data_IF_368999587121
#
_entry.id   IF_368999587121
#
_cell.length_a   1.000
_cell.length_b   1.000
_cell.length_c   1.000
_cell.angle_alpha   90.00
_cell.angle_beta   90.00
_cell.angle_gamma   90.00
#
_symmetry.space_group_name_H-M   'P 1'
#
loop_
_entity.id
_entity.type
_entity.pdbx_description
1 polymer ?
#
# COMPACT_ATOMS: atom_id res chain seq x y z
N UNK A 1 -2.89 19.82 0.36
CA UNK A 1 -1.67 19.31 0.46
C UNK A 1 -0.83 20.39 0.33
N UNK A 2 0.13 20.86 0.80
CA UNK A 2 0.89 21.88 0.47
C UNK A 2 2.53 21.42 -1.09
N UNK A 3 2.09 22.48 -2.16
CA UNK A 3 2.93 22.17 -3.13
C UNK A 3 4.36 21.16 -2.47
N UNK A 4 5.06 22.21 -1.48
CA UNK A 4 6.25 21.52 -1.50
C UNK A 4 6.21 20.11 -0.73
N UNK A 5 5.22 19.91 -0.09
CA UNK A 5 4.60 18.43 0.07
C UNK A 5 4.51 17.24 -0.50
N UNK A 6 3.95 17.94 -1.59
CA UNK A 6 3.77 16.77 -3.37
C UNK A 6 5.10 17.18 -3.95
N UNK A 7 5.95 18.08 -3.89
CA UNK A 7 7.23 17.80 -4.48
C UNK A 7 7.86 16.69 -3.61
N UNK A 8 8.04 17.09 -2.50
CA UNK A 8 9.39 15.62 -1.69
C UNK A 8 8.34 14.25 -1.93
N UNK A 9 7.12 14.37 -1.55
CA UNK A 9 6.68 13.17 -1.84
C UNK A 9 7.12 12.10 -3.47
N UNK A 10 6.92 13.01 -4.66
CA UNK A 10 7.58 12.75 -5.52
C UNK A 10 8.45 12.26 -5.91
N UNK A 11 9.08 13.20 -5.15
CA UNK A 11 11.09 12.87 -5.51
C UNK A 11 11.33 11.76 -4.18
N UNK A 12 10.51 11.85 -3.27
CA UNK A 12 10.71 10.49 -2.51
C UNK A 12 10.10 8.78 -3.01
N UNK A 13 9.37 8.83 -4.15
CA UNK A 13 8.30 7.77 -4.61
C UNK A 13 7.27 7.33 -3.65
N UNK A 14 6.76 8.33 -2.39
CA UNK A 14 5.96 7.95 -1.54
C UNK A 14 5.54 9.01 -0.86
N UNK A 15 3.78 8.73 -0.72
CA UNK A 15 2.94 9.23 0.10
C UNK A 15 3.54 10.01 1.56
N UNK A 16 3.99 11.08 2.11
CA UNK A 16 4.31 11.37 3.75
C UNK A 16 3.31 12.10 4.28
N UNK A 17 2.73 11.15 4.87
CA UNK A 17 1.80 11.46 6.30
C UNK A 17 2.41 11.99 7.36
N UNK A 18 2.06 12.59 8.41
CA UNK A 18 2.77 12.89 9.67
C UNK A 18 2.02 11.69 10.14
N UNK A 19 0.59 11.47 10.06
CA UNK A 19 0.32 10.25 10.86
C UNK A 19 0.49 9.41 10.25
N UNK A 20 1.07 8.70 8.99
CA UNK A 20 1.42 7.12 8.82
C UNK A 20 3.03 7.10 9.31
N UNK A 21 3.94 8.73 9.29
CA UNK A 21 4.95 8.31 10.02
C UNK A 21 5.42 7.56 11.29
N UNK A 22 4.01 7.95 12.22
CA UNK A 22 4.26 7.64 13.56
C UNK A 22 3.64 6.30 13.83
N UNK A 23 2.46 5.79 12.37
CA UNK A 23 1.97 4.84 12.71
C UNK A 23 3.05 3.75 12.31
N UNK A 24 3.90 4.01 11.23
CA UNK A 24 5.05 3.24 10.59
C UNK A 24 5.92 2.65 11.91
N UNK A 25 5.97 3.76 12.41
CA UNK A 25 7.17 3.73 13.43
C UNK A 25 7.19 2.96 14.81
N UNK A 26 5.72 2.90 15.25
CA UNK A 26 5.09 1.70 15.95
C UNK A 26 4.90 0.74 15.60
N UNK A 27 4.43 0.19 14.33
CA UNK A 27 4.45 -0.98 13.65
C UNK A 27 5.60 -1.90 13.29
N UNK A 28 6.61 -0.95 13.07
CA UNK A 28 8.09 -0.85 13.14
C UNK A 28 8.40 -1.97 13.90
N UNK A 29 8.40 -0.94 15.52
CA UNK A 29 9.02 -1.14 16.56
C UNK A 29 8.39 -2.62 17.02
N UNK A 30 6.87 -2.72 16.81
CA UNK A 30 5.86 -4.27 17.44
C UNK A 30 6.59 -5.28 16.74
N UNK A 31 6.62 -4.74 15.09
CA UNK A 31 6.60 -6.17 14.43
C UNK A 31 8.66 -6.46 14.42
N UNK A 32 9.39 -5.63 15.47
CA UNK A 32 10.33 -5.95 15.10
C UNK A 32 11.05 -7.14 16.37
N UNK A 33 9.90 -6.17 17.65
CA UNK A 33 9.89 -7.16 18.71
C UNK A 33 9.53 -8.40 18.75
N UNK A 34 8.05 -8.66 18.06
CA UNK A 34 7.66 -10.13 17.22
C UNK A 34 8.73 -11.01 16.54
N UNK A 35 9.11 -9.96 15.69
CA UNK A 35 10.23 -11.41 15.08
C UNK A 35 11.48 -11.82 16.06
N UNK A 36 12.06 -10.76 17.23
CA UNK A 36 12.75 -11.00 18.37
C UNK A 36 12.33 -12.54 18.67
N UNK A 37 10.86 -12.33 19.38
CA UNK A 37 10.43 -13.40 19.81
C UNK A 37 9.96 -14.88 19.53
N UNK A 38 10.22 -14.52 17.91
CA UNK A 38 10.04 -15.77 16.80
C UNK A 38 10.98 -16.04 17.17
N UNK A 39 12.07 -15.86 16.22
CA UNK A 39 13.76 -16.27 16.25
C UNK A 39 14.00 -16.80 17.38
N UNK A 40 13.64 -16.07 18.56
CA UNK A 40 13.90 -16.83 19.76
C UNK A 40 12.82 -18.28 20.03
N UNK A 41 11.90 -18.44 19.61
CA UNK A 41 11.37 -19.58 20.12
C UNK A 41 11.67 -20.74 18.80
N UNK A 42 12.09 -19.95 17.73
CA UNK A 42 12.45 -21.34 16.88
C UNK A 42 13.84 -21.46 17.42
N UNK A 43 14.64 -21.06 17.54
CA UNK A 43 16.24 -21.26 18.29
C UNK A 43 15.89 -22.28 19.37
N UNK A 44 15.11 -21.65 20.64
CA UNK A 44 14.72 -22.52 21.52
C UNK A 44 14.09 -24.24 21.11
N UNK A 45 13.40 -24.10 19.77
CA UNK A 45 12.98 -25.35 19.30
C UNK A 45 14.02 -25.93 18.61
N UNK A 46 14.79 -25.52 17.81
CA UNK A 46 15.78 -25.67 17.24
C UNK A 46 17.19 -26.44 18.44
N UNK A 47 17.03 -26.02 19.55
CA UNK A 47 18.39 -26.10 20.31
C UNK A 47 18.25 -27.25 20.77
N UNK A 48 16.41 -27.47 21.26
CA UNK A 48 16.05 -29.01 22.14
C UNK A 48 15.56 -30.17 20.95
N UNK A 49 15.56 -29.33 19.43
CA UNK A 49 15.50 -30.72 18.95
C UNK A 49 16.97 -31.53 18.36
N UNK A 50 17.84 -30.64 18.52
CA UNK A 50 19.65 -30.92 18.22
C UNK A 50 19.88 -31.81 19.32
N UNK A 51 19.21 -31.29 20.78
CA UNK A 51 19.74 -32.04 21.73
C UNK A 51 19.18 -33.41 22.01
N UNK A 52 17.35 -33.61 22.01
CA UNK A 52 16.87 -34.36 22.41
C UNK A 52 16.69 -35.29 21.61
N UNK A 53 16.95 -35.38 20.46
CA UNK A 53 16.78 -36.48 19.38
C UNK A 53 15.21 -36.36 19.11
N UNK A 54 14.06 -35.65 19.69
CA UNK A 54 12.98 -35.91 19.92
C UNK A 54 12.53 -35.13 18.16
N UNK A 55 11.38 -35.82 17.33
CA UNK A 55 10.65 -34.98 16.57
C UNK A 55 10.38 -34.22 16.53
N UNK A 56 10.58 -32.69 15.38
CA UNK A 56 9.93 -31.69 15.39
C UNK A 56 8.16 -31.27 15.86
N UNK A 57 7.82 -30.78 16.60
CA UNK A 57 6.80 -30.88 16.96
C UNK A 57 5.46 -30.02 16.53
N UNK A 58 4.44 -30.40 16.35
CA UNK A 58 3.75 -29.32 15.79
C UNK A 58 3.18 -27.78 16.21
N UNK A 59 3.69 -27.62 17.17
CA UNK A 59 4.26 -26.41 17.83
C UNK A 59 5.24 -25.66 17.00
N UNK A 60 6.40 -26.34 16.29
CA UNK A 60 7.36 -25.50 15.63
C UNK A 60 7.19 -25.15 14.32
N UNK A 61 6.00 -25.84 13.85
CA UNK A 61 5.60 -25.79 12.17
C UNK A 61 4.43 -24.75 12.55
N UNK A 62 3.77 -24.15 12.99
CA UNK A 62 2.34 -23.08 13.62
C UNK A 62 3.40 -21.98 13.83
N UNK A 63 4.67 -22.05 14.89
CA UNK A 63 6.01 -20.75 14.85
C UNK A 63 5.94 -20.39 13.81
N UNK A 64 7.33 -21.30 13.10
CA UNK A 64 7.40 -20.95 11.23
C UNK A 64 6.53 -20.44 10.89
N UNK A 65 5.02 -20.80 10.65
CA UNK A 65 3.56 -20.30 10.08
C UNK A 65 3.54 -18.85 9.80
N UNK A 66 3.49 -18.73 11.60
CA UNK A 66 3.08 -17.30 12.23
C UNK A 66 4.68 -16.26 12.08
N UNK A 67 5.54 -16.55 11.80
CA UNK A 67 6.89 -16.05 11.31
C UNK A 67 6.99 -16.10 9.96
N UNK A 68 6.68 -16.38 8.61
CA UNK A 68 6.52 -16.15 7.16
C UNK A 68 5.17 -15.27 7.20
N UNK A 69 3.82 -15.52 7.89
CA UNK A 69 2.84 -14.60 7.89
C UNK A 69 3.26 -12.78 8.21
N UNK A 70 4.16 -12.83 9.47
CA UNK A 70 4.90 -11.69 10.04
C UNK A 70 5.65 -11.43 8.93
N UNK A 71 6.39 -11.99 8.10
CA UNK A 71 7.14 -11.44 6.65
C UNK A 71 6.95 -10.75 5.69
N UNK A 72 5.54 -11.34 5.35
CA UNK A 72 4.83 -10.93 4.51
C UNK A 72 3.99 -9.70 4.83
N UNK A 73 3.22 -9.45 6.02
CA UNK A 73 2.96 -8.46 6.27
C UNK A 73 3.59 -7.06 6.71
N UNK A 74 5.01 -7.37 6.69
CA UNK A 74 6.23 -6.42 6.92
C UNK A 74 6.39 -5.80 5.72
N UNK A 75 6.04 -6.48 4.42
CA UNK A 75 7.01 -6.52 3.44
C UNK A 75 5.76 -5.57 2.43
N UNK A 76 4.81 -5.91 2.70
CA UNK A 76 3.78 -5.63 2.21
C UNK A 76 3.22 -4.24 2.83
N UNK A 77 3.29 -4.06 4.16
CA UNK A 77 3.29 -2.71 4.49
C UNK A 77 4.10 -1.57 4.21
N UNK A 78 5.61 -2.11 3.17
CA UNK A 78 6.60 -1.48 2.98
C UNK A 78 6.49 -0.85 1.38
N UNK A 79 5.17 -1.71 0.98
CA UNK A 79 5.14 -1.23 -0.58
C UNK A 79 3.76 -0.63 -0.83
N UNK A 80 2.53 -0.61 0.18
CA UNK A 80 1.40 0.32 0.00
C UNK A 80 1.64 1.49 0.19
N UNK A 81 2.78 2.91 0.09
CA UNK A 81 2.84 3.70 -0.12
C UNK A 81 3.78 4.18 -1.28
N UNK A 82 4.39 2.77 -2.08
CA UNK A 82 4.71 2.98 -3.85
C UNK A 82 3.92 4.22 -4.42
N UNK A 83 4.31 5.17 -4.87
CA UNK A 83 3.73 5.79 -6.12
C UNK A 83 3.94 5.22 -7.33
N UNK A 84 2.86 4.97 -8.19
CA UNK A 84 3.45 4.08 -9.33
C UNK A 84 3.60 5.56 -10.42
N UNK A 85 4.54 5.98 -10.80
CA UNK A 85 4.57 6.61 -12.24
C UNK A 85 3.90 6.15 -13.46
N UNK A 86 3.47 7.34 -13.97
CA UNK A 86 2.99 6.99 -15.28
C UNK A 86 3.42 7.69 -16.01
N UNK A 87 3.91 7.81 -17.18
CA UNK A 87 4.08 9.11 -18.26
C UNK A 87 3.10 9.37 -19.21
N UNK A 88 2.59 10.82 -19.41
CA UNK A 88 1.91 10.87 -20.12
C UNK A 88 2.18 12.11 -21.44
N UNK A 89 3.36 12.60 -21.10
CA UNK A 89 3.71 13.81 -21.82
C UNK A 89 3.00 15.15 -22.51
N UNK A 90 1.50 15.20 -21.06
CA UNK A 90 0.27 15.93 -21.17
C UNK A 90 0.94 17.15 -20.08
N UNK A 91 0.85 18.56 -20.54
CA UNK A 91 0.33 18.89 -18.71
C UNK A 91 -0.45 19.32 -17.52
N UNK A 92 0.09 19.59 -16.74
CA UNK A 92 -0.77 19.05 -15.43
C UNK A 92 -2.36 19.44 -15.60
N UNK A 93 -3.01 19.85 -16.42
CA UNK A 93 -4.77 20.58 -16.72
C UNK A 93 -4.95 19.64 -17.49
N UNK A 94 -4.50 18.65 -18.62
CA UNK A 94 -4.54 17.87 -19.79
C UNK A 94 -4.85 16.71 -18.75
N UNK A 95 -3.60 16.08 -17.94
CA UNK A 95 -3.48 15.30 -17.15
C UNK A 95 -4.87 15.01 -15.85
N UNK A 96 -4.92 16.48 -15.17
CA UNK A 96 -6.46 16.46 -14.31
C UNK A 96 -7.53 16.01 -15.01
N UNK A 97 -7.65 16.48 -16.59
CA UNK A 97 -8.96 16.09 -17.12
C UNK A 97 -9.21 14.52 -17.25
N UNK A 98 -8.18 14.35 -18.06
CA UNK A 98 -8.04 12.80 -18.37
C UNK A 98 -8.42 11.89 -16.84
N UNK A 99 -7.25 12.51 -15.94
CA UNK A 99 -7.58 11.38 -14.72
C UNK A 99 -9.20 11.73 -14.39
N UNK A 100 -10.17 13.11 -14.28
CA UNK A 100 -11.39 13.08 -13.79
C UNK A 100 -12.40 11.33 -15.54
N UNK A 101 -11.54 12.26 -16.15
CA UNK A 101 -12.58 11.28 -17.03
C UNK A 101 -12.43 9.42 -16.46
N UNK A 102 -11.04 9.37 -16.42
CA UNK A 102 -10.72 7.76 -15.85
C UNK A 102 -11.46 7.32 -14.53
N UNK A 103 -12.13 8.45 -13.66
CA UNK A 103 -12.06 7.95 -12.56
C UNK A 103 -13.80 7.65 -12.61
N UNK A 104 -14.01 8.77 -13.64
CA UNK A 104 -15.68 8.65 -13.77
C UNK A 104 -16.19 7.42 -14.31
N UNK A 105 -14.98 6.89 -15.54
CA UNK A 105 -15.64 5.47 -16.35
C UNK A 105 -15.32 4.75 -15.87
N UNK A 106 -14.61 4.58 -14.39
CA UNK A 106 -14.25 3.53 -13.35
C UNK A 106 -15.10 3.47 -12.41
N UNK A 107 -16.59 4.31 -12.35
CA UNK A 107 -17.19 4.31 -11.15
C UNK A 107 -16.84 5.01 -9.93
N UNK A 108 -15.82 5.39 -9.97
CA UNK A 108 -15.48 5.89 -8.51
C UNK A 108 -15.96 6.95 -8.45
N UNK A 109 -15.54 7.48 -7.31
CA UNK A 109 -16.03 8.61 -6.35
C UNK A 109 -15.35 9.56 -5.62
N UNK A 110 -15.17 10.41 -6.64
CA UNK A 110 -14.10 11.69 -6.70
C UNK A 110 -14.39 12.78 -5.14
N UNK A 111 -13.66 12.74 -4.31
CA UNK A 111 -13.71 13.69 -2.90
C UNK A 111 -13.22 14.30 -2.87
N UNK A 112 -11.98 14.02 -3.04
CA UNK A 112 -10.92 15.50 -2.66
C UNK A 112 -10.53 16.04 -3.97
N UNK A 113 -10.13 17.15 -4.55
CA UNK A 113 -9.34 17.83 -5.38
C UNK A 113 -8.86 18.82 -5.67
N UNK A 114 -7.44 19.14 -5.78
CA UNK A 114 -7.17 20.78 -5.93
C UNK A 114 -6.10 20.81 -7.12
N UNK A 115 -5.65 21.73 -7.17
CA UNK A 115 -4.49 21.61 -8.22
C UNK A 115 -3.58 20.59 -8.54
N UNK A 116 -2.91 20.06 -7.39
CA UNK A 116 -1.81 19.25 -7.57
C UNK A 116 -2.45 17.54 -7.69
N UNK A 117 -3.63 17.09 -6.35
CA UNK A 117 -3.59 16.33 -6.08
C UNK A 117 -5.36 15.86 -6.26
N UNK A 118 -5.83 14.58 -6.79
CA UNK A 118 -7.14 13.98 -7.15
C UNK A 118 -7.07 12.63 -6.10
N UNK A 119 -8.33 13.16 -5.28
CA UNK A 119 -8.47 12.06 -3.82
C UNK A 119 -9.36 11.06 -4.74
N UNK A 120 -9.96 9.71 -4.73
CA UNK A 120 -10.86 9.17 -5.18
C UNK A 120 -11.15 7.51 -4.41
N UNK A 121 -12.38 7.62 -4.23
CA UNK A 121 -13.12 5.86 -3.57
C UNK A 121 -13.10 5.28 -4.55
N UNK A 122 -12.88 3.86 -4.64
CA UNK A 122 -13.75 2.85 -4.97
C UNK A 122 -14.95 2.47 -4.85
N UNK A 123 -16.07 2.71 -5.93
CA UNK A 123 -17.23 2.06 -5.39
C UNK A 123 -17.51 0.83 -5.53
N UNK A 124 -17.42 0.22 -4.12
CA UNK A 124 -17.65 -1.23 -3.27
C UNK A 124 -18.44 -1.11 -2.74
N UNK A 125 -19.91 -2.23 -2.85
CA UNK A 125 -20.59 -2.58 -2.15
C UNK A 125 -20.45 -3.22 -0.57
N UNK A 126 -19.17 -2.88 -0.36
CA UNK A 126 -19.04 -3.40 1.07
C UNK A 126 -17.63 -2.40 1.41
N UNK A 127 -17.86 -1.32 2.72
CA UNK A 127 -16.89 -0.72 2.78
C UNK A 127 -15.27 -1.33 3.90
N UNK A 128 -15.24 -2.66 3.69
CA UNK A 128 -14.47 -3.52 3.92
C UNK A 128 -13.57 -3.84 2.63
N UNK A 129 -14.05 -3.27 0.97
CA UNK A 129 -13.01 -3.32 0.23
C UNK A 129 -12.97 -1.78 -0.21
N UNK A 130 -13.52 -0.73 0.44
CA UNK A 130 -13.06 0.33 -0.33
C UNK A 130 -11.72 0.82 0.12
N UNK A 131 -11.24 1.51 -1.51
CA UNK A 131 -10.16 1.81 -1.35
C UNK A 131 -9.78 3.26 -2.08
N UNK A 132 -8.74 3.92 -1.29
CA UNK A 132 -8.73 5.71 -1.55
C UNK A 132 -7.66 5.45 -2.70
N UNK A 133 -7.58 6.01 -4.18
CA UNK A 133 -6.72 6.34 -5.11
C UNK A 133 -6.77 7.89 -4.55
N UNK A 134 -4.89 8.04 -4.51
CA UNK A 134 -4.34 8.89 -3.98
C UNK A 134 -3.18 9.42 -6.02
N UNK A 135 -4.13 10.68 -6.24
CA UNK A 135 -3.21 10.36 -7.59
C UNK A 135 -2.65 12.09 -7.59
N UNK A 136 -1.14 12.45 -7.47
CA UNK A 136 -0.38 13.70 -7.86
C UNK A 136 -0.26 14.06 -9.39
N UNK A 137 -0.71 15.26 -9.56
CA UNK A 137 -0.37 16.07 -11.14
C UNK A 137 0.89 16.92 -11.07
N UNK A 138 1.87 16.38 -11.93
CA UNK A 138 3.08 16.78 -12.27
C UNK A 138 2.85 16.60 -14.15
N UNK A 139 3.81 17.78 -14.69
CA UNK A 139 3.97 18.01 -15.96
C UNK A 139 4.40 16.57 -16.03
N UNK A 140 3.99 15.99 -17.83
CA UNK A 140 4.45 14.90 -18.23
C UNK A 140 4.22 14.23 -17.39
N UNK A 141 3.90 13.57 -16.33
CA UNK A 141 3.73 12.55 -15.55
C UNK A 141 2.50 12.64 -14.33
N UNK A 142 1.69 11.38 -14.06
CA UNK A 142 0.90 10.76 -13.03
C UNK A 142 1.55 10.00 -12.55
N UNK A 143 1.31 10.59 -11.14
CA UNK A 143 1.71 9.70 -9.89
C UNK A 143 0.87 8.94 -8.82
N UNK A 144 0.33 7.60 -9.21
CA UNK A 144 -0.69 7.18 -8.45
C UNK A 144 -0.39 6.22 -7.28
N UNK A 145 -1.15 6.00 -6.20
CA UNK A 145 -1.25 5.03 -5.17
C UNK A 145 -2.67 4.78 -4.83
N UNK A 146 -2.71 3.56 -4.72
CA UNK A 146 -3.51 2.86 -4.02
C UNK A 146 -3.75 2.54 -2.47
N UNK A 147 -4.34 3.08 -1.77
CA UNK A 147 -3.98 2.74 -0.21
C UNK A 147 -5.61 1.93 -0.06
N UNK A 148 -5.67 1.49 0.98
CA UNK A 148 -7.08 0.95 1.76
C UNK A 148 -7.23 1.62 2.52
N UNK A 149 -8.36 2.25 2.74
CA UNK A 149 -9.42 2.62 4.10
C UNK A 149 -9.24 1.76 4.92
N UNK A 150 -8.31 1.82 5.89
CA UNK A 150 -8.58 0.90 7.21
C UNK A 150 -10.10 1.31 7.71
N UNK A 151 -10.72 0.29 8.05
CA UNK A 151 -12.01 -0.30 9.03
C UNK A 151 -11.74 0.81 10.10
N UNK A 152 -12.16 0.82 10.86
CA UNK A 152 -12.15 1.39 12.74
C UNK A 152 -11.43 0.16 13.10
N UNK A 153 -11.39 -0.75 12.80
CA UNK A 153 -10.45 -2.57 13.22
C UNK A 153 -9.17 -3.03 12.73
N UNK A 154 -8.72 -1.95 12.44
CA UNK A 154 -7.27 -1.75 11.46
C UNK A 154 -7.65 -2.21 9.99
N UNK A 155 -6.08 -2.18 9.57
CA UNK A 155 -5.62 -2.59 8.22
C UNK A 155 -4.86 -3.99 8.05
N UNK A 156 -6.18 -4.46 6.84
CA UNK A 156 -5.66 -5.70 6.36
C UNK A 156 -4.85 -6.30 5.58
N UNK A 157 -3.83 -7.39 5.72
CA UNK A 157 -2.59 -7.48 5.29
C UNK A 157 -2.66 -8.15 3.67
N UNK A 158 -4.34 -8.39 3.04
CA UNK A 158 -4.01 -9.18 1.96
C UNK A 158 -4.68 -8.13 0.69
N UNK A 159 -4.72 -7.22 0.60
CA UNK A 159 -4.81 -6.64 -0.27
C UNK A 159 -4.29 -5.59 -0.97
N UNK A 160 -3.15 -6.41 -0.96
CA UNK A 160 -2.31 -6.02 -2.43
C UNK A 160 -2.53 -6.17 -3.72
N UNK A 161 -2.85 -7.56 -3.76
CA UNK A 161 -3.33 -8.11 -4.97
C UNK A 161 -4.39 -6.59 -5.64
N UNK A 162 -5.25 -6.63 -4.48
CA UNK A 162 -6.14 -5.78 -5.07
C UNK A 162 -5.97 -4.39 -5.47
N UNK A 163 -5.12 -3.65 -4.98
CA UNK A 163 -4.03 -2.35 -4.68
C UNK A 163 -3.30 -2.64 -6.23
N UNK A 164 -3.10 -3.32 -6.21
CA UNK A 164 -2.13 -3.53 -7.65
C UNK A 164 -3.00 -3.96 -8.77
N UNK A 165 -4.20 -4.74 -9.27
CA UNK A 165 -5.28 -4.64 -10.11
C UNK A 165 -5.55 -3.02 -10.05
N UNK A 166 -6.48 -2.26 -9.18
CA UNK A 166 -6.52 -1.19 -9.24
C UNK A 166 -5.62 -0.24 -9.86
N UNK A 167 -4.21 0.25 -10.03
CA UNK A 167 -3.52 0.51 -10.43
C UNK A 167 -3.51 0.21 -12.06
N UNK A 168 -3.81 -1.08 -12.42
CA UNK A 168 -3.41 -1.83 -13.98
C UNK A 168 -4.82 -1.68 -14.34
N UNK A 169 -5.88 -1.68 -13.62
CA UNK A 169 -7.12 -0.47 -14.48
C UNK A 169 -7.62 0.13 -14.63
N UNK A 170 -6.63 1.30 -13.38
CA UNK A 170 -6.49 2.83 -14.09
C UNK A 170 -5.35 3.40 -15.48
N UNK A 171 -4.29 2.46 -14.63
CA UNK A 171 -3.24 2.93 -16.02
C UNK A 171 -4.05 1.85 -17.79
N UNK A 172 -4.37 1.03 -17.33
CA UNK A 172 -5.28 0.59 -18.55
C UNK A 172 -6.16 2.19 -19.29
N UNK A 173 -7.23 2.09 -18.39
CA UNK A 173 -7.62 3.36 -18.52
C UNK A 173 -7.20 4.85 -19.24
N UNK A 174 -6.17 5.31 -18.79
CA UNK A 174 -4.79 6.09 -19.07
C UNK A 174 -4.68 5.63 -20.40
N UNK A 175 -4.14 4.61 -20.62
CA UNK A 175 -3.77 4.37 -22.39
C UNK A 175 -4.46 3.89 -23.29
N UNK A 176 -6.07 3.66 -22.75
CA UNK A 176 -6.97 3.45 -24.02
C UNK A 176 -7.64 5.38 -24.47
N UNK A 177 -6.96 6.25 -23.70
CA UNK A 177 -7.15 7.50 -23.91
C UNK A 177 -5.76 8.43 -24.73
N UNK A 178 -5.24 7.88 -24.66
CA UNK A 178 -3.78 8.60 -24.75
C UNK A 178 -2.77 7.63 -25.97
N UNK A 179 -3.37 6.42 -26.37
CA UNK A 179 -2.69 5.62 -27.36
C UNK A 179 -3.96 5.43 -28.48
#
# INVERSE_FOLDING_TARGET
MKKDQIDRDIKAGKLSSKEFQLDTFRAVIVLSWLFVLTVAAVAIVVWDWLHSKQPVTEISIVGILVGVFFMVQLLSFFREDRLTSIETGLNSEQNRQLIRQCIHKLGWKLTHENTYVLVAYTSVWSRLLEQQIVVLLEDEHIHVNVKHIGTSRGRFPYLFGLNQRRINQFMEKIKEKHL
#
